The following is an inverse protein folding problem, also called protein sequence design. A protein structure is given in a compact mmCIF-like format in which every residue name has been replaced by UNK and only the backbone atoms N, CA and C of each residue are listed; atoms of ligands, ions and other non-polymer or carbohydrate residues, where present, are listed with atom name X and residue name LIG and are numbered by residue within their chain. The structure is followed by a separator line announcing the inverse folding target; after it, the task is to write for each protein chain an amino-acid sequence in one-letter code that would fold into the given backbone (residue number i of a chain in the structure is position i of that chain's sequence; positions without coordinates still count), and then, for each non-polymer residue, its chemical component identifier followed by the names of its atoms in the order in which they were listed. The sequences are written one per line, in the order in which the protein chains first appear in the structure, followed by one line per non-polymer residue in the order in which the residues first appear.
data_IF_010326510043
#
_entry.id   IF_010326510043
#
_cell.length_a   1.000
_cell.length_b   1.000
_cell.length_c   1.000
_cell.angle_alpha   90.00
_cell.angle_beta   90.00
_cell.angle_gamma   90.00
#
_symmetry.space_group_name_H-M   'P 1'
#
loop_
_entity.id
_entity.type
_entity.pdbx_description
1 polymer ?
#
# COMPACT_ATOMS: atom_id res chain seq x y z
N UNK A 1 -17.53 -6.27 12.01
CA UNK A 1 -16.59 -7.38 11.26
C UNK A 1 -14.94 -7.36 11.42
N UNK A 2 -14.31 -7.78 11.46
CA UNK A 2 -13.15 -8.65 11.45
C UNK A 2 -13.05 -8.94 10.03
N UNK A 3 -12.32 -8.57 9.14
CA UNK A 3 -11.81 -9.09 7.72
C UNK A 3 -10.98 -9.14 8.04
N UNK A 4 -10.34 -10.60 7.80
CA UNK A 4 -9.22 -11.40 7.96
C UNK A 4 -8.58 -11.99 6.28
N UNK A 5 -7.28 -11.80 6.52
CA UNK A 5 -6.60 -11.82 5.32
C UNK A 5 -5.64 -12.99 4.68
N UNK A 6 -5.35 -13.78 3.78
CA UNK A 6 -4.70 -14.51 3.94
C UNK A 6 -3.31 -14.24 3.20
N UNK A 7 -2.62 -14.87 3.24
CA UNK A 7 -1.17 -13.94 3.28
C UNK A 7 -0.93 -14.08 1.54
N UNK A 8 -1.34 -14.52 0.63
CA UNK A 8 -1.73 -14.41 -0.82
C UNK A 8 -2.45 -13.02 -0.81
N UNK A 9 -3.24 -12.61 -0.16
CA UNK A 9 -4.80 -11.54 -0.53
C UNK A 9 -3.43 -10.38 -0.17
N UNK A 10 -2.49 -10.19 1.51
CA UNK A 10 -1.85 -9.58 1.62
C UNK A 10 -0.41 -9.18 0.71
N UNK A 11 -0.06 -9.88 0.23
CA UNK A 11 1.01 -9.67 -0.86
C UNK A 11 0.67 -9.29 -2.10
N UNK A 12 -0.30 -9.57 -2.53
CA UNK A 12 -1.35 -9.30 -3.87
C UNK A 12 -1.77 -7.34 -3.71
N UNK A 13 -1.63 -6.96 -2.22
CA UNK A 13 -2.12 -5.74 -1.99
C UNK A 13 -0.70 -5.17 -1.78
N UNK A 14 0.34 -5.69 -1.28
CA UNK A 14 2.06 -5.55 -1.15
C UNK A 14 2.16 -4.80 -2.61
N UNK A 15 1.99 -5.99 -3.68
CA UNK A 15 2.54 -5.70 -5.30
C UNK A 15 1.99 -4.60 -5.66
N UNK A 16 0.81 -4.33 -5.44
CA UNK A 16 -0.39 -3.06 -5.65
C UNK A 16 0.14 -2.10 -5.47
N UNK A 17 0.40 -2.00 -4.04
CA UNK A 17 1.05 -0.22 -2.92
C UNK A 17 2.20 -0.41 -4.19
N UNK A 18 2.93 -0.87 -4.41
CA UNK A 18 4.07 -0.96 -5.22
C UNK A 18 4.17 -0.55 -6.50
N UNK A 19 3.10 -1.01 -7.01
CA UNK A 19 2.96 -0.37 -8.82
C UNK A 19 2.22 0.95 -8.88
N UNK A 20 1.43 1.35 -7.64
CA UNK A 20 1.07 2.40 -7.26
C UNK A 20 1.87 3.56 -6.72
N UNK A 21 2.67 3.22 -6.24
CA UNK A 21 3.92 4.72 -5.86
C UNK A 21 4.68 4.48 -7.26
N UNK A 22 5.49 3.35 -7.85
CA UNK A 22 5.94 3.12 -9.42
C UNK A 22 5.46 3.95 -10.38
N UNK A 23 4.12 3.52 -10.86
CA UNK A 23 3.56 5.03 -11.21
C UNK A 23 3.41 6.55 -10.52
N UNK A 24 3.35 6.42 -9.73
CA UNK A 24 3.56 8.30 -9.39
C UNK A 24 4.42 8.99 -9.35
N UNK A 25 5.40 8.15 -8.94
CA UNK A 25 6.86 8.82 -8.82
C UNK A 25 7.00 9.37 -10.37
N UNK A 26 6.89 8.04 -11.33
CA UNK A 26 7.12 8.53 -12.69
C UNK A 26 6.58 9.82 -13.10
N UNK A 27 4.95 9.85 -13.11
CA UNK A 27 4.00 10.79 -13.09
C UNK A 27 4.70 12.22 -12.46
N UNK A 28 5.20 11.94 -11.03
CA UNK A 28 6.06 13.13 -10.96
C UNK A 28 7.31 13.53 -11.51
N UNK A 29 7.96 12.56 -11.53
CA UNK A 29 9.18 12.71 -12.63
C UNK A 29 8.99 13.68 -13.75
N UNK A 30 7.41 13.34 -14.51
CA UNK A 30 7.25 13.89 -15.48
C UNK A 30 7.06 15.17 -15.82
N UNK A 31 6.57 15.87 -14.70
CA UNK A 31 6.02 17.23 -14.24
C UNK A 31 7.23 18.08 -13.67
N UNK A 32 7.98 17.54 -13.32
CA UNK A 32 9.41 18.04 -12.89
C UNK A 32 9.86 18.69 -13.81
N UNK A 33 10.15 19.94 -13.26
CA UNK A 33 11.05 20.94 -14.00
C UNK A 33 12.66 21.07 -13.61
N UNK A 34 12.92 20.73 -12.41
CA UNK A 34 14.34 19.98 -12.12
C UNK A 34 14.80 19.01 -12.26
N UNK A 35 16.02 19.58 -12.81
CA UNK A 35 16.77 17.97 -13.58
C UNK A 35 17.27 16.89 -12.13
N UNK A 36 17.65 17.37 -11.21
CA UNK A 36 17.70 16.72 -10.04
C UNK A 36 16.46 16.14 -9.44
N UNK A 37 15.62 16.43 -9.13
CA UNK A 37 14.35 16.60 -9.02
C UNK A 37 13.84 15.64 -9.23
N UNK A 38 14.17 15.25 -11.12
CA UNK A 38 13.72 14.43 -11.77
C UNK A 38 14.36 12.91 -12.07
N UNK A 39 15.11 13.25 -11.61
CA UNK A 39 16.34 12.10 -11.15
C UNK A 39 16.03 11.32 -10.12
N UNK A 40 16.14 11.78 -9.05
CA UNK A 40 15.42 11.62 -8.01
C UNK A 40 14.17 10.64 -7.97
N UNK A 41 13.25 11.26 -8.72
CA UNK A 41 11.80 11.03 -8.45
C UNK A 41 11.86 9.23 -9.54
N UNK A 42 12.73 9.38 -10.61
CA UNK A 42 12.69 8.50 -11.56
C UNK A 42 13.50 6.92 -10.52
N UNK A 43 14.90 7.41 -9.90
CA UNK A 43 15.19 6.60 -9.00
C UNK A 43 14.32 5.53 -8.11
N UNK A 44 13.55 6.57 -7.16
CA UNK A 44 12.24 6.43 -6.45
C UNK A 44 11.34 5.32 -7.31
N UNK A 45 10.91 5.75 -8.58
CA UNK A 45 9.94 4.32 -9.08
C UNK A 45 10.87 2.94 -9.34
N UNK A 46 12.02 3.31 -9.88
CA UNK A 46 13.20 2.11 -10.05
C UNK A 46 12.90 1.42 -8.52
N UNK A 47 13.01 1.63 -7.56
CA UNK A 47 12.84 0.96 -6.50
C UNK A 47 12.07 -0.03 -6.14
N UNK A 48 10.60 1.12 -6.13
CA UNK A 48 9.03 0.50 -6.08
C UNK A 48 9.14 -0.74 -6.91
N UNK A 49 9.73 -0.27 -8.38
CA UNK A 49 9.70 -1.64 -9.31
C UNK A 49 10.48 -3.04 -8.89
N UNK A 50 11.15 -2.53 -8.04
CA UNK A 50 12.11 -3.87 -7.05
C UNK A 50 11.37 -4.14 -5.91
N UNK A 51 10.69 -3.38 -4.99
CA UNK A 51 9.91 -4.28 -3.51
C UNK A 51 8.63 -4.81 -4.71
N UNK A 52 8.01 -4.23 -5.66
CA UNK A 52 7.09 -5.75 -6.47
C UNK A 52 7.37 -6.49 -6.70
N UNK A 53 8.72 -6.70 -7.08
CA UNK A 53 9.19 -8.25 -7.76
C UNK A 53 9.48 -9.00 -6.15
N UNK A 54 10.38 -7.83 -5.37
CA UNK A 54 10.27 -8.71 -3.58
C UNK A 54 9.08 -9.74 -3.46
N UNK A 55 8.00 -9.13 -3.80
CA UNK A 55 6.66 -9.56 -3.06
C UNK A 55 5.99 -10.13 -3.63
N UNK A 56 6.18 -9.96 -5.19
CA UNK A 56 5.69 -11.15 -5.86
C UNK A 56 6.91 -12.69 -5.81
N UNK A 57 7.57 -12.58 -5.45
CA UNK A 57 8.37 -13.81 -5.23
C UNK A 57 8.35 -14.33 -3.73
N UNK A 58 8.22 -13.74 -3.08
CA UNK A 58 7.55 -13.98 -1.72
C UNK A 58 6.52 -14.54 -2.23
N UNK A 59 5.14 -13.73 -2.88
CA UNK A 59 4.15 -14.54 -2.89
C UNK A 59 4.31 -16.16 -3.70
N UNK A 60 5.54 -16.51 -4.73
CA UNK A 60 5.56 -17.44 -5.21
C UNK A 60 5.89 -18.74 -4.45
N UNK A 61 6.20 -18.31 -2.99
CA UNK A 61 6.97 -19.03 -2.21
C UNK A 61 5.79 -19.63 -1.18
N UNK A 62 4.85 -18.97 -1.26
CA UNK A 62 3.39 -19.13 -0.42
C UNK A 62 3.30 -20.84 -0.57
N UNK A 63 2.95 -21.45 0.54
CA UNK A 63 2.08 -22.94 0.41
C UNK A 63 0.84 -22.64 0.48
N UNK A 64 0.29 -24.12 -0.84
CA UNK A 64 -1.14 -23.98 -0.61
C UNK A 64 -1.92 -23.34 0.67
N UNK A 65 -1.88 -24.00 2.00
CA UNK A 65 -2.26 -23.59 3.13
C UNK A 65 -2.52 -22.45 3.15
N UNK A 66 -1.04 -21.53 3.01
CA UNK A 66 -0.71 -19.77 3.32
C UNK A 66 -1.91 -19.29 2.00
N UNK A 67 -2.09 -19.74 0.63
CA UNK A 67 -3.05 -19.24 -0.25
C UNK A 67 -4.55 -19.91 -0.06
N UNK A 68 -4.85 -20.89 1.03
CA UNK A 68 -6.40 -21.20 1.41
C UNK A 68 -7.08 -20.08 1.80
N UNK A 69 -7.57 -19.25 1.31
CA UNK A 69 -8.91 -18.93 1.70
C UNK A 69 -9.79 -19.08 2.78
N UNK A 70 -9.95 -19.57 3.86
CA UNK A 70 -11.03 -19.79 5.06
C UNK A 70 -12.06 -19.34 4.56
N UNK A 71 -12.51 -18.04 3.70
CA UNK A 71 -13.43 -17.26 3.61
C UNK A 71 -14.47 -17.38 1.81
N UNK A 72 -15.45 -17.68 2.49
CA UNK A 72 -16.23 -17.79 1.01
C UNK A 72 -17.03 -16.10 0.68
N UNK A 73 -16.22 -15.62 -0.03
CA UNK A 73 -16.86 -14.35 -1.00
C UNK A 73 -17.06 -14.52 -2.34
N UNK A 74 -18.34 -15.03 -2.06
CA UNK A 74 -18.80 -15.24 -3.72
C UNK A 74 -18.83 -14.33 -4.30
N UNK A 75 -18.69 -12.57 -3.82
CA UNK A 75 -18.88 -11.53 -4.38
C UNK A 75 -17.98 -10.66 -4.54
N UNK A 76 -16.57 -11.09 -4.07
CA UNK A 76 -15.04 -10.43 -4.44
C UNK A 76 -15.01 -9.42 -3.64
N UNK A 77 -15.81 -8.71 -2.04
CA UNK A 77 -15.67 -7.89 -1.57
C UNK A 77 -14.55 -7.39 -0.77
N UNK A 78 -13.89 -8.62 -0.49
CA UNK A 78 -12.90 -8.46 0.05
C UNK A 78 -11.36 -8.03 -0.48
N UNK A 79 -11.59 -8.35 -1.95
CA UNK A 79 -10.59 -7.52 -2.74
C UNK A 79 -10.51 -6.18 -3.46
N UNK A 80 -11.93 -5.90 -3.54
CA UNK A 80 -12.20 -4.30 -4.15
C UNK A 80 -12.13 -3.85 -2.57
N UNK A 81 -12.27 -3.88 -1.01
CA UNK A 81 -11.41 -3.65 0.00
C UNK A 81 -10.14 -3.10 0.09
N UNK A 82 -9.83 -4.45 -0.21
CA UNK A 82 -8.28 -4.15 -0.54
C UNK A 82 -7.75 -3.14 -1.07
N UNK A 83 -8.30 -2.83 -3.02
CA UNK A 83 -7.73 -2.37 -3.46
C UNK A 83 -8.03 -0.76 -2.78
N UNK A 84 -9.12 -0.47 -2.61
CA UNK A 84 -9.40 0.76 -1.94
C UNK A 84 -8.29 1.14 -1.02
N UNK A 85 -7.98 0.20 -0.13
CA UNK A 85 -7.20 -0.03 0.97
C UNK A 85 -5.44 0.77 0.67
N UNK A 86 -5.11 -0.18 -0.36
CA UNK A 86 -3.54 0.22 -0.91
C UNK A 86 -4.08 1.39 -1.82
N UNK A 87 -5.20 1.70 -2.35
CA UNK A 87 -5.02 3.13 -3.28
C UNK A 87 -5.22 4.52 -1.88
N UNK A 88 -4.89 3.92 -0.54
CA UNK A 88 -5.41 5.20 0.18
C UNK A 88 -4.05 5.34 0.92
N UNK A 89 -3.17 3.94 1.10
CA UNK A 89 -2.19 4.27 1.69
C UNK A 89 -0.93 4.25 0.92
N UNK A 90 -0.85 3.64 0.11
CA UNK A 90 0.26 3.33 -0.74
C UNK A 90 1.27 4.49 -1.23
N UNK A 91 1.71 5.77 -0.54
CA UNK A 91 2.92 6.19 -0.70
C UNK A 91 3.87 6.70 0.37
N UNK A 92 5.11 5.42 0.55
CA UNK A 92 6.07 5.90 1.46
C UNK A 92 6.31 7.44 1.02
N UNK A 93 6.67 7.98 2.28
CA UNK A 93 6.98 9.33 2.94
C UNK A 93 6.43 10.59 2.53
N UNK A 94 5.40 9.92 2.26
CA UNK A 94 3.52 10.92 2.72
C UNK A 94 3.76 11.38 3.80
N UNK A 95 3.38 12.56 4.74
CA UNK A 95 3.62 12.93 5.64
C UNK A 95 1.55 13.08 5.90
N UNK A 96 1.36 12.13 6.78
CA UNK A 96 -0.05 11.95 7.25
C UNK A 96 -0.13 13.14 7.90
N UNK A 97 -1.04 14.47 7.46
CA UNK A 97 -1.77 15.44 7.95
C UNK A 97 -2.75 14.79 9.05
N UNK A 98 -2.36 14.32 10.46
CA UNK A 98 -2.93 14.38 11.47
C UNK A 98 -4.09 15.31 11.51
N UNK A 99 -5.18 15.38 10.93
CA UNK A 99 -6.22 16.62 11.20
C UNK A 99 -6.43 16.57 12.71
N UNK A 100 -6.15 17.68 13.05
CA UNK A 100 -5.83 17.80 14.66
C UNK A 100 -7.49 17.30 15.35
N UNK A 101 -8.41 17.03 15.05
CA UNK A 101 -9.82 16.60 15.64
C UNK A 101 -9.29 15.23 16.54
N UNK A 102 -8.11 14.15 15.90
CA UNK A 102 -8.01 13.45 16.53
C UNK A 102 -6.80 13.12 17.84
N UNK A 103 -6.23 14.21 17.37
CA UNK A 103 -5.55 14.64 19.22
C UNK A 103 -6.41 15.42 19.95
N UNK A 104 -7.50 15.58 20.01
CA UNK A 104 -8.64 16.18 20.54
C UNK A 104 -9.25 15.08 21.86
N UNK A 105 -9.31 13.84 21.02
CA UNK A 105 -10.24 12.93 21.58
C UNK A 105 -9.07 12.02 22.52
N UNK A 106 -7.54 11.90 22.38
CA UNK A 106 -6.75 11.33 23.17
C UNK A 106 -6.64 12.32 24.77
N UNK A 107 -6.81 13.32 24.64
CA UNK A 107 -6.17 14.52 25.45
C UNK A 107 -7.38 14.22 26.69
N UNK A 108 -8.85 14.65 26.30
CA UNK A 108 -10.03 14.26 27.12
C UNK A 108 -10.36 13.18 28.17
N UNK A 109 -9.37 12.32 27.87
CA UNK A 109 -9.35 10.92 28.64
C UNK A 109 -8.18 10.74 29.57
N UNK A 110 -7.30 11.57 29.89
CA UNK A 110 -6.58 11.78 31.13
C UNK A 110 -6.60 12.56 31.87
N UNK A 111 -8.03 13.39 32.19
CA UNK A 111 -7.71 14.20 32.95
C UNK A 111 -9.52 14.07 33.71
N UNK A 112 -10.11 12.33 33.90
CA UNK A 112 -11.42 12.46 34.70
C UNK A 112 -10.26 11.07 35.31
#
# INVERSE_FOLDING_TARGET
MSITFNADEIFEIAEQIERNGAKFYREAAANATDADVKKMLLSMAVMEDSHEQTFSDMRKELSAEDKASNLFDPDNEVAQYLQTMADFHGIEGKERKQTDEEIQMCFVRMDL
#
